data_IF_114975555569
#
_entry.id   IF_114975555569
#
_cell.length_a   1.000
_cell.length_b   1.000
_cell.length_c   1.000
_cell.angle_alpha   90.00
_cell.angle_beta   90.00
_cell.angle_gamma   90.00
#
_symmetry.space_group_name_H-M   'P 1'
#
loop_
_entity.id
_entity.type
_entity.pdbx_description
1 polymer ?
#
# COMPACT_ATOMS: atom_id res chain seq x y z
N UNK A 1 -40.12 10.57 79.64
CA UNK A 1 -39.52 11.06 78.70
C UNK A 1 -40.40 11.17 77.89
N UNK A 2 -40.31 12.54 77.41
CA UNK A 2 -39.60 13.11 76.42
C UNK A 2 -39.79 13.02 74.85
N UNK A 3 -40.29 13.75 74.04
CA UNK A 3 -40.54 15.24 74.06
C UNK A 3 -41.04 15.97 72.28
N UNK A 4 -41.92 16.23 72.59
CA UNK A 4 -41.74 17.71 71.62
C UNK A 4 -41.29 18.26 70.21
N UNK A 5 -42.69 18.66 69.51
CA UNK A 5 -42.55 19.49 68.76
C UNK A 5 -40.72 19.50 67.46
N UNK A 6 -41.31 19.63 66.79
CA UNK A 6 -40.43 20.20 65.30
C UNK A 6 -41.14 21.52 64.81
N UNK A 7 -40.39 22.97 64.76
CA UNK A 7 -40.81 24.01 64.39
C UNK A 7 -40.31 24.08 63.09
N UNK A 8 -41.09 24.83 62.09
CA UNK A 8 -40.70 25.72 61.11
C UNK A 8 -38.88 25.67 60.47
N UNK A 9 -39.81 25.82 59.33
CA UNK A 9 -39.10 27.17 58.34
C UNK A 9 -38.71 26.16 56.87
N UNK A 10 -39.78 27.54 56.18
CA UNK A 10 -39.24 28.57 55.39
C UNK A 10 -38.55 28.35 53.62
N UNK A 11 -39.52 28.55 52.80
CA UNK A 11 -39.19 29.22 51.25
C UNK A 11 -37.98 28.17 50.65
N UNK A 12 -38.49 28.09 49.68
CA UNK A 12 -37.95 29.16 48.32
C UNK A 12 -38.75 28.57 46.96
N UNK A 13 -39.20 29.48 46.27
CA UNK A 13 -39.25 28.75 45.13
C UNK A 13 -38.29 29.24 43.84
N UNK A 14 -38.20 28.86 42.42
CA UNK A 14 -37.48 29.23 41.50
C UNK A 14 -37.84 28.30 40.52
N UNK A 15 -39.01 28.35 39.46
CA UNK A 15 -38.64 29.36 38.45
C UNK A 15 -37.75 28.58 37.13
N UNK A 16 -38.47 28.38 35.86
CA UNK A 16 -38.03 28.57 34.40
C UNK A 16 -36.84 26.86 34.25
N UNK A 17 -38.41 26.39 33.02
CA UNK A 17 -37.89 25.70 31.94
C UNK A 17 -37.61 26.56 31.20
N UNK A 18 -36.31 26.30 30.27
CA UNK A 18 -36.05 27.05 29.64
C UNK A 18 -35.45 26.06 28.41
N UNK A 19 -35.71 26.10 27.51
CA UNK A 19 -35.22 25.75 25.85
C UNK A 19 -33.96 25.21 25.41
N UNK A 20 -34.40 23.52 24.56
CA UNK A 20 -33.46 22.91 24.14
C UNK A 20 -32.14 23.54 23.17
N UNK A 21 -31.29 22.73 23.55
CA UNK A 21 -30.14 22.94 22.89
C UNK A 21 -30.93 21.87 21.99
N UNK A 22 -30.99 22.38 19.92
CA UNK A 22 -30.97 21.68 18.86
C UNK A 22 -29.29 21.46 19.26
N UNK A 23 -28.32 20.43 18.51
CA UNK A 23 -27.69 19.76 18.16
C UNK A 23 -26.91 20.98 17.30
N UNK A 24 -25.60 21.09 17.23
CA UNK A 24 -24.58 21.23 16.28
C UNK A 24 -23.71 19.77 16.62
N UNK A 25 -23.78 18.69 16.24
CA UNK A 25 -22.55 18.29 15.99
C UNK A 25 -21.55 19.02 14.96
N UNK A 26 -20.18 19.14 15.69
CA UNK A 26 -19.27 19.51 15.46
C UNK A 26 -18.50 18.76 14.31
N UNK A 27 -18.68 19.77 13.03
CA UNK A 27 -17.98 19.25 11.93
C UNK A 27 -16.42 19.29 12.32
N UNK A 28 -16.14 17.94 12.42
CA UNK A 28 -14.67 17.30 12.96
C UNK A 28 -14.67 17.18 11.68
N UNK A 29 -14.04 17.54 10.50
CA UNK A 29 -12.99 17.71 9.08
C UNK A 29 -12.09 16.11 9.75
N UNK A 30 -12.25 14.78 9.56
CA UNK A 30 -11.39 14.14 10.10
C UNK A 30 -10.31 14.36 8.85
N UNK A 31 -8.72 15.12 9.63
CA UNK A 31 -7.94 15.38 9.04
C UNK A 31 -7.20 13.83 8.77
N UNK A 32 -7.06 13.17 8.02
CA UNK A 32 -6.39 11.87 8.07
C UNK A 32 -5.15 12.46 8.56
N UNK A 33 -4.48 11.81 9.52
CA UNK A 33 -3.13 12.40 10.10
C UNK A 33 -2.29 10.72 10.04
N UNK A 34 -2.61 9.69 9.03
CA UNK A 34 -1.58 9.03 8.68
C UNK A 34 -0.49 9.46 7.47
N UNK A 35 0.74 8.76 8.57
CA UNK A 35 1.61 9.06 7.34
C UNK A 35 1.82 9.13 5.91
N UNK A 36 1.33 10.04 5.15
CA UNK A 36 1.24 9.61 3.43
C UNK A 36 2.30 8.55 3.12
N UNK A 37 3.97 8.43 4.14
CA UNK A 37 4.75 8.02 3.94
C UNK A 37 4.94 6.83 4.76
N UNK A 38 5.23 5.33 4.10
CA UNK A 38 5.35 4.46 4.92
C UNK A 38 6.50 3.59 4.56
N UNK A 39 6.45 2.54 5.47
CA UNK A 39 7.40 1.19 4.87
C UNK A 39 6.76 0.29 4.88
N UNK A 40 6.94 -1.08 4.18
CA UNK A 40 6.35 -2.28 4.55
C UNK A 40 7.01 -3.70 3.96
N UNK A 41 6.87 -4.63 4.53
CA UNK A 41 6.98 -6.08 4.34
C UNK A 41 6.14 -7.07 5.09
N UNK A 42 5.91 -7.88 4.40
CA UNK A 42 4.95 -8.72 4.76
C UNK A 42 3.56 -8.94 3.71
N UNK A 43 2.35 -8.99 4.97
CA UNK A 43 1.25 -9.02 4.26
C UNK A 43 1.26 -7.76 3.98
N UNK A 44 0.34 -7.05 2.33
CA UNK A 44 -0.18 -5.48 2.72
C UNK A 44 -1.58 -5.56 1.69
N UNK A 45 -2.41 -5.11 2.07
CA UNK A 45 -3.43 -4.42 1.47
C UNK A 45 -4.04 -2.84 1.77
N UNK A 46 -5.06 -2.73 0.99
CA UNK A 46 -5.58 -1.09 1.55
C UNK A 46 -5.55 0.03 0.39
N UNK A 47 -5.08 0.85 0.86
CA UNK A 47 -4.92 2.18 -0.06
C UNK A 47 -3.01 2.06 0.48
N UNK A 48 -2.27 2.64 -0.89
CA UNK A 48 -1.32 3.87 -0.58
C UNK A 48 -1.50 5.08 -1.08
N UNK A 49 -1.73 5.65 -0.17
CA UNK A 49 -2.38 7.01 -0.69
C UNK A 49 -1.38 8.25 -2.13
N UNK A 50 -2.15 8.91 -2.15
CA UNK A 50 -1.23 9.76 -3.25
C UNK A 50 -0.14 10.59 -2.64
N UNK A 51 0.63 10.55 -3.61
CA UNK A 51 1.85 11.20 -3.44
C UNK A 51 2.60 10.82 -2.32
N UNK A 52 2.65 9.58 -1.89
CA UNK A 52 3.41 9.02 -0.38
C UNK A 52 4.84 8.42 -1.28
N UNK A 53 5.33 8.34 -0.26
CA UNK A 53 6.70 7.43 -0.61
C UNK A 53 6.73 6.04 0.24
N UNK A 54 6.17 5.00 -0.03
CA UNK A 54 6.36 3.82 0.33
C UNK A 54 7.73 2.71 0.50
N UNK A 55 8.71 2.67 1.45
CA UNK A 55 9.57 2.16 1.69
C UNK A 55 9.31 0.66 1.73
N UNK A 56 10.00 -0.29 0.50
CA UNK A 56 9.36 -1.39 0.68
C UNK A 56 11.15 -2.14 1.16
N UNK A 57 11.35 -2.83 2.33
CA UNK A 57 12.34 -3.47 2.97
C UNK A 57 12.35 -4.54 3.12
N UNK A 58 11.50 -5.49 2.07
CA UNK A 58 11.45 -6.79 2.34
C UNK A 58 10.49 -7.49 1.17
N UNK A 59 10.49 -8.51 1.01
CA UNK A 59 9.11 -9.42 -0.26
C UNK A 59 7.78 -8.74 0.76
N UNK A 60 7.15 -8.05 -0.41
CA UNK A 60 5.49 -7.97 -0.14
C UNK A 60 4.70 -8.81 -0.64
N UNK A 61 3.39 -9.11 0.03
CA UNK A 61 2.25 -10.10 -0.64
C UNK A 61 1.17 -9.40 -0.74
N UNK A 62 -0.03 -9.13 -1.14
CA UNK A 62 -0.85 -8.80 -1.32
C UNK A 62 -1.96 -10.23 -1.21
N UNK A 63 -2.44 -10.57 -0.07
CA UNK A 63 -3.33 -11.94 0.00
C UNK A 63 -4.46 -12.19 -1.18
N UNK A 64 -4.52 -12.90 -1.11
CA UNK A 64 -5.49 -13.73 -2.26
C UNK A 64 -7.17 -12.89 -1.28
N UNK A 65 -8.27 -12.73 -2.15
CA UNK A 65 -9.52 -12.26 -1.71
C UNK A 65 -8.75 -10.26 -1.17
N UNK A 66 -7.75 -9.83 -0.97
CA UNK A 66 -7.73 -8.73 -0.79
C UNK A 66 -7.17 -7.62 -1.91
N UNK A 67 -7.02 -6.71 -1.48
CA UNK A 67 -6.30 -6.28 -2.91
C UNK A 67 -5.17 -4.37 -2.04
N UNK A 68 -4.65 -4.03 -3.02
CA UNK A 68 -4.08 -3.04 -3.13
C UNK A 68 -4.30 -1.95 -4.00
N UNK A 69 -4.42 -1.12 -3.68
CA UNK A 69 -4.66 0.29 -4.55
C UNK A 69 -3.75 1.01 -4.48
N UNK A 70 -2.83 1.66 -5.16
CA UNK A 70 -1.62 2.39 -5.20
C UNK A 70 -2.13 3.74 -6.04
N UNK A 71 -2.53 4.95 -5.26
CA UNK A 71 -3.20 6.09 -5.99
C UNK A 71 -2.03 6.89 -6.72
N UNK A 72 -1.91 7.56 -7.58
CA UNK A 72 -0.81 8.45 -8.56
C UNK A 72 0.02 9.23 -7.18
N UNK A 73 0.88 9.68 -8.15
CA UNK A 73 2.05 10.25 -7.45
C UNK A 73 2.43 9.44 -6.42
N UNK A 74 2.15 8.06 -6.02
CA UNK A 74 2.86 7.57 -5.41
C UNK A 74 4.26 6.95 -5.88
N UNK A 75 5.39 6.99 -4.84
CA UNK A 75 7.22 6.54 -5.39
C UNK A 75 6.72 5.22 -4.34
N UNK A 76 7.04 4.16 -5.04
CA UNK A 76 7.53 2.37 -4.25
C UNK A 76 8.74 2.52 -4.20
N UNK A 77 9.70 2.58 -3.25
CA UNK A 77 10.96 2.54 -3.44
C UNK A 77 11.43 1.52 -2.51
N UNK A 78 12.18 0.49 -3.34
CA UNK A 78 12.68 -0.84 -3.03
C UNK A 78 14.00 -0.72 -2.75
N UNK A 79 14.25 -1.52 -1.50
CA UNK A 79 15.44 -2.07 -0.84
C UNK A 79 16.45 -2.77 -2.21
N UNK A 80 18.03 -2.28 -2.18
CA UNK A 80 18.23 -3.06 -2.67
C UNK A 80 19.59 -3.92 -2.20
N UNK A 81 19.44 -3.86 -0.79
CA UNK A 81 19.98 -4.75 -0.07
C UNK A 81 19.31 -6.28 -0.02
N UNK A 82 17.51 -5.95 0.69
CA UNK A 82 17.11 -7.05 0.78
C UNK A 82 16.69 -7.51 -1.04
N UNK A 83 16.37 -6.71 -1.95
CA UNK A 83 15.94 -6.90 -3.09
C UNK A 83 14.86 -7.59 -3.39
N UNK A 84 14.02 -7.09 -2.60
CA UNK A 84 12.14 -7.05 -2.06
C UNK A 84 11.54 -7.81 -3.70
N UNK A 85 10.99 -8.90 -3.58
CA UNK A 85 9.70 -9.23 -4.52
C UNK A 85 8.58 -9.06 -3.97
N UNK A 86 7.02 -8.48 -5.01
CA UNK A 86 5.88 -8.07 -4.90
C UNK A 86 5.35 -9.02 -5.77
N UNK A 87 5.09 -10.04 -4.35
CA UNK A 87 3.77 -11.10 -4.89
C UNK A 87 2.46 -10.87 -4.84
N UNK A 88 1.99 -11.22 -5.65
CA UNK A 88 0.39 -10.38 -6.02
C UNK A 88 -0.95 -11.73 -6.29
N UNK A 89 -1.13 -12.58 -4.86
CA UNK A 89 -2.10 -13.14 -4.58
C UNK A 89 -3.45 -12.66 -5.25
N UNK A 90 -3.72 -11.51 -4.59
CA UNK A 90 -4.82 -10.89 -4.12
C UNK A 90 -5.36 -9.98 -5.70
N UNK A 91 -5.39 -8.84 -5.61
CA UNK A 91 -5.71 -7.39 -7.14
C UNK A 91 -4.79 -6.44 -6.21
N UNK A 92 -3.95 -5.94 -7.81
CA UNK A 92 -2.90 -4.99 -7.26
C UNK A 92 -3.59 -3.71 -8.57
N UNK A 93 -4.00 -2.58 -8.31
CA UNK A 93 -4.62 -1.50 -9.00
C UNK A 93 -3.27 -0.74 -8.65
N UNK A 94 -2.23 0.31 -9.87
CA UNK A 94 -1.29 0.99 -9.76
C UNK A 94 -1.96 2.06 -10.35
N UNK A 95 -2.47 3.06 -9.99
CA UNK A 95 -3.26 3.90 -10.74
C UNK A 95 -2.76 5.45 -10.55
N UNK A 96 -1.86 5.82 -11.57
CA UNK A 96 -0.86 6.99 -11.89
C UNK A 96 -1.77 7.90 -12.57
N UNK A 97 -1.14 9.53 -12.95
CA UNK A 97 -1.55 10.25 -14.14
C UNK A 97 -0.60 10.61 -14.71
N UNK A 98 -0.65 10.75 -16.40
CA UNK A 98 0.68 11.79 -16.73
C UNK A 98 1.29 12.58 -16.54
N UNK A 99 0.42 13.48 -15.05
CA UNK A 99 1.02 14.26 -14.71
C UNK A 99 1.94 13.68 -13.26
N UNK A 100 1.54 12.87 -12.86
CA UNK A 100 1.44 12.30 -11.45
C UNK A 100 1.68 10.62 -11.45
N UNK A 101 2.63 9.59 -11.88
CA UNK A 101 2.86 8.86 -12.50
C UNK A 101 3.04 7.73 -10.86
N UNK A 102 2.57 6.73 -10.97
CA UNK A 102 3.36 6.03 -9.89
C UNK A 102 4.20 5.43 -9.89
N UNK A 103 5.45 4.98 -9.17
CA UNK A 103 6.79 4.58 -9.77
C UNK A 103 7.37 3.34 -8.86
N UNK A 104 7.68 2.88 -9.40
CA UNK A 104 8.61 1.75 -8.61
C UNK A 104 9.69 1.54 -8.81
N UNK A 105 10.55 2.05 -7.85
CA UNK A 105 11.53 2.40 -8.26
C UNK A 105 13.05 2.00 -7.05
N UNK A 106 14.48 2.44 -7.64
CA UNK A 106 15.43 2.75 -5.77
C UNK A 106 15.43 3.77 -5.77
N UNK A 107 16.53 4.13 -5.17
CA UNK A 107 17.00 5.71 -4.32
C UNK A 107 17.71 5.62 -5.38
N UNK A 108 18.04 7.64 -5.69
CA UNK A 108 18.71 8.04 -7.08
C UNK A 108 20.06 7.88 -6.55
N UNK A 109 20.85 7.54 -5.43
CA UNK A 109 21.59 7.62 -4.97
C UNK A 109 22.22 6.16 -5.93
N UNK A 110 21.68 4.95 -6.09
CA UNK A 110 21.50 3.81 -6.98
C UNK A 110 21.73 4.13 -8.72
N UNK A 111 21.14 5.22 -8.99
CA UNK A 111 20.70 5.59 -10.09
C UNK A 111 22.68 5.55 -11.23
N UNK A 112 23.13 4.74 -11.57
CA UNK A 112 24.09 5.13 -12.14
C UNK A 112 24.34 5.02 -13.22
N UNK A 113 25.08 4.90 -14.16
CA UNK A 113 25.12 4.40 -15.51
C UNK A 113 26.06 2.67 -15.87
N UNK A 114 26.66 2.40 -14.43
CA UNK A 114 27.09 0.91 -14.07
C UNK A 114 26.41 0.34 -13.48
N UNK A 115 25.04 0.61 -13.38
CA UNK A 115 23.44 0.45 -12.69
C UNK A 115 22.32 0.04 -14.22
N UNK A 116 22.58 0.96 -15.18
CA UNK A 116 21.45 1.19 -15.86
C UNK A 116 20.99 -0.11 -16.31
N UNK A 117 21.03 -1.29 -15.95
CA UNK A 117 20.53 -2.82 -16.20
C UNK A 117 19.86 -3.07 -15.51
N UNK A 118 19.48 -2.56 -13.98
CA UNK A 118 18.82 -3.41 -13.12
C UNK A 118 19.34 -4.01 -12.05
N UNK A 119 18.57 -4.99 -11.58
CA UNK A 119 19.19 -5.95 -10.60
C UNK A 119 19.14 -5.56 -9.10
N UNK A 120 18.35 -5.00 -8.82
CA UNK A 120 18.33 -4.13 -7.75
C UNK A 120 17.08 -4.44 -6.97
N UNK A 121 16.23 -4.68 -7.34
CA UNK A 121 15.05 -5.80 -6.56
C UNK A 121 14.37 -6.75 -7.45
N UNK A 122 13.10 -7.61 -6.95
CA UNK A 122 12.82 -8.82 -7.98
C UNK A 122 12.04 -8.29 -9.01
N UNK A 123 10.43 -8.23 -8.83
CA UNK A 123 9.80 -7.81 -9.59
C UNK A 123 8.36 -8.01 -9.14
N UNK A 124 6.86 -7.64 -10.26
CA UNK A 124 5.88 -8.32 -9.72
C UNK A 124 5.78 -9.04 -10.49
N UNK A 125 5.22 -10.22 -9.34
CA UNK A 125 4.98 -11.63 -9.80
C UNK A 125 3.20 -12.21 -9.21
N UNK A 126 2.30 -11.88 -10.19
CA UNK A 126 1.04 -11.87 -9.74
C UNK A 126 0.84 -13.37 -10.08
N UNK A 127 0.65 -14.39 -9.02
CA UNK A 127 0.27 -15.80 -9.16
C UNK A 127 -1.28 -15.99 -9.79
N UNK A 128 -1.58 -17.29 -9.61
CA UNK A 128 -2.74 -17.86 -10.51
C UNK A 128 -3.84 -17.30 -9.82
N UNK A 129 -3.85 -17.10 -8.36
CA UNK A 129 -5.54 -16.54 -7.84
C UNK A 129 -5.31 -14.53 -8.03
N UNK A 130 -4.21 -14.34 -8.99
CA UNK A 130 -4.49 -12.83 -8.97
C UNK A 130 -5.46 -12.47 -9.98
N UNK A 131 -7.24 -12.10 -9.67
CA UNK A 131 -7.97 -11.57 -10.62
C UNK A 131 -7.80 -10.46 -11.51
N UNK A 132 -7.63 -9.36 -10.89
CA UNK A 132 -7.30 -8.44 -11.78
C UNK A 132 -5.71 -7.77 -11.17
N UNK A 133 -5.09 -7.25 -12.20
CA UNK A 133 -3.67 -6.17 -12.56
C UNK A 133 -4.02 -5.50 -13.01
N UNK A 134 -3.76 -3.97 -12.48
CA UNK A 134 -4.00 -2.31 -13.54
C UNK A 134 -2.57 -1.65 -13.19
N UNK A 135 -1.49 -1.63 -14.26
CA UNK A 135 -0.94 -0.84 -14.27
C UNK A 135 -1.22 0.36 -15.17
N UNK A 136 -1.73 1.59 -14.91
CA UNK A 136 -1.94 2.63 -15.36
C UNK A 136 -1.09 3.60 -14.81
N UNK A 137 -0.29 4.20 -15.95
CA UNK A 137 0.29 5.83 -16.10
C UNK A 137 1.58 5.13 -14.61
N UNK A 138 1.79 3.63 -14.96
CA UNK A 138 2.76 3.21 -14.18
C UNK A 138 4.05 3.24 -14.46
N UNK A 139 5.36 3.33 -14.14
CA UNK A 139 6.55 3.37 -14.36
C UNK A 139 7.58 2.72 -13.17
N UNK A 140 8.06 1.42 -13.63
CA UNK A 140 8.64 0.28 -13.16
C UNK A 140 10.17 0.24 -13.58
N UNK A 141 11.02 0.76 -12.88
CA UNK A 141 12.48 0.72 -12.78
C UNK A 141 13.37 -0.42 -12.21
N UNK A 142 14.35 -0.61 -12.44
CA UNK A 142 15.31 -1.13 -11.93
C UNK A 142 15.18 -2.25 -11.16
N UNK A 143 14.49 -3.53 -11.30
CA UNK A 143 14.06 -4.72 -11.19
C UNK A 143 15.24 -5.76 -11.72
N UNK A 144 14.65 -6.79 -11.37
CA UNK A 144 15.24 -7.78 -12.22
C UNK A 144 16.28 -8.56 -11.64
N UNK A 145 15.97 -8.75 -10.36
CA UNK A 145 17.47 -9.46 -9.78
C UNK A 145 17.21 -10.92 -9.72
N UNK A 146 18.57 -11.54 -9.84
CA UNK A 146 18.58 -13.04 -10.24
C UNK A 146 18.14 -13.75 -8.53
N UNK A 147 17.16 -14.75 -9.13
CA UNK A 147 16.56 -15.45 -7.73
C UNK A 147 17.74 -16.04 -6.86
N UNK A 148 17.59 -16.42 -6.23
CA UNK A 148 18.12 -17.93 -4.97
C UNK A 148 17.07 -18.87 -4.08
N UNK A 149 17.58 -19.87 -3.59
CA UNK A 149 16.60 -20.96 -2.86
C UNK A 149 15.94 -20.24 -2.06
N UNK A 150 16.65 -18.91 -1.36
CA UNK A 150 15.91 -18.15 -0.29
C UNK A 150 14.78 -17.11 -1.14
N UNK A 151 14.56 -16.75 -2.49
CA UNK A 151 13.38 -16.03 -2.57
C UNK A 151 12.16 -16.69 -2.55
N UNK A 152 11.06 -15.61 -2.09
CA UNK A 152 9.45 -16.05 -2.10
C UNK A 152 9.25 -16.46 -3.38
N UNK A 153 9.02 -16.15 -4.20
CA UNK A 153 8.80 -17.04 -6.00
C UNK A 153 9.26 -18.06 -6.30
N UNK A 154 10.72 -18.52 -5.40
CA UNK A 154 11.16 -19.61 -6.13
C UNK A 154 10.55 -20.58 -5.01
N UNK A 155 10.15 -20.26 -3.62
CA UNK A 155 9.63 -20.98 -2.32
C UNK A 155 7.80 -21.12 -2.59
N UNK A 156 7.26 -20.48 -3.64
CA UNK A 156 6.04 -20.88 -4.31
C UNK A 156 5.53 -20.73 -5.30
N UNK A 157 6.79 -21.51 -5.91
CA UNK A 157 6.91 -22.21 -7.11
C UNK A 157 6.29 -21.16 -8.23
N UNK A 158 5.99 -19.76 -8.25
CA UNK A 158 6.16 -19.06 -9.10
C UNK A 158 7.04 -18.43 -10.68
N UNK A 159 6.45 -18.06 -11.33
CA UNK A 159 7.36 -17.91 -12.68
C UNK A 159 8.34 -19.24 -13.07
N UNK A 160 9.32 -18.96 -13.05
CA UNK A 160 10.24 -20.34 -13.23
C UNK A 160 10.21 -21.59 -12.19
N UNK A 161 10.06 -21.23 -10.58
CA UNK A 161 10.33 -22.48 -9.80
C UNK A 161 11.40 -22.88 -9.77
N UNK A 162 12.53 -21.71 -9.96
CA UNK A 162 13.93 -22.40 -9.93
C UNK A 162 14.75 -21.10 -9.59
N UNK A 163 15.85 -21.05 -8.55
CA UNK A 163 16.54 -20.07 -8.79
C UNK A 163 17.58 -19.97 -9.81
N UNK A 164 18.47 -18.55 -9.54
CA UNK A 164 19.45 -18.85 -10.67
C UNK A 164 18.99 -17.97 -11.91
N UNK A 165 17.71 -17.63 -11.69
CA UNK A 165 17.06 -17.15 -13.27
C UNK A 165 17.04 -15.57 -12.55
N UNK A 166 16.80 -14.44 -13.29
CA UNK A 166 16.63 -12.91 -13.10
C UNK A 166 14.92 -13.62 -13.51
N UNK A 167 14.52 -12.28 -12.80
CA UNK A 167 12.98 -12.24 -12.74
C UNK A 167 12.77 -11.00 -13.69
N UNK A 168 11.43 -11.13 -14.49
CA UNK A 168 10.93 -10.17 -15.44
C UNK A 168 10.49 -9.13 -14.11
N UNK A 169 10.15 -7.55 -15.14
CA UNK A 169 9.47 -6.71 -14.50
C UNK A 169 8.10 -6.75 -13.66
N UNK A 170 7.35 -7.69 -14.85
CA UNK A 170 6.15 -8.29 -14.70
C UNK A 170 5.78 -9.67 -15.14
N UNK A 171 5.28 -10.62 -14.21
CA UNK A 171 4.80 -11.83 -14.65
C UNK A 171 3.29 -11.81 -14.05
N UNK A 172 2.61 -12.55 -14.67
CA UNK A 172 1.26 -12.41 -14.13
C UNK A 172 0.42 -14.07 -15.00
N UNK A 173 0.13 -14.55 -14.03
CA UNK A 173 -0.18 -16.04 -14.50
C UNK A 173 -1.64 -16.89 -14.34
N UNK A 174 -2.67 -15.93 -14.03
CA UNK A 174 -4.33 -16.39 -14.30
C UNK A 174 -4.42 -16.13 -15.66
N UNK A 175 -4.57 -17.08 -16.08
CA UNK A 175 -5.41 -17.04 -17.29
C UNK A 175 -6.42 -16.92 -17.52
N UNK A 176 -7.51 -16.24 -16.60
CA UNK A 176 -8.84 -16.38 -16.70
C UNK A 176 -8.93 -15.10 -15.99
N UNK A 177 -7.48 -14.82 -15.15
CA UNK A 177 -7.50 -13.19 -14.91
C UNK A 177 -7.75 -11.70 -15.86
N UNK A 178 -7.95 -10.61 -15.62
CA UNK A 178 -7.43 -9.28 -16.05
C UNK A 178 -6.29 -8.84 -16.15
N UNK A 179 -5.10 -8.93 -16.85
CA UNK A 179 -4.02 -7.75 -16.88
C UNK A 179 -4.61 -6.29 -18.01
N UNK A 180 -4.23 -5.43 -17.15
CA UNK A 180 -4.19 -3.98 -17.99
C UNK A 180 -2.74 -3.53 -17.80
N UNK A 181 -2.17 -3.25 -18.98
CA UNK A 181 -1.16 -1.96 -18.57
C UNK A 181 -1.08 -1.13 -19.75
N UNK A 182 -1.61 -0.07 -19.37
CA UNK A 182 -1.52 0.98 -20.19
C UNK A 182 -1.36 2.45 -19.58
N UNK A 183 -0.19 3.03 -20.89
CA UNK A 183 0.65 3.96 -20.82
C UNK A 183 1.58 4.37 -19.35
N UNK A 184 2.11 2.91 -19.08
CA UNK A 184 3.01 2.65 -18.95
C UNK A 184 4.48 2.62 -19.49
N UNK A 185 5.25 2.83 -18.33
CA UNK A 185 6.90 2.64 -19.07
C UNK A 185 7.51 1.20 -17.88
N UNK A 186 8.15 0.49 -18.95
CA UNK A 186 9.28 -0.46 -18.11
C UNK A 186 10.34 -0.34 -18.84
N UNK A 187 11.60 0.22 -17.86
CA UNK A 187 12.64 0.28 -18.13
C UNK A 187 14.23 0.32 -17.43
N UNK A 188 15.37 -0.21 -17.80
CA UNK A 188 16.67 -0.44 -16.90
C UNK A 188 16.31 -1.33 -16.02
N UNK A 189 15.83 -2.82 -16.55
CA UNK A 189 15.36 -3.72 -16.33
C UNK A 189 16.39 -4.90 -16.81
N UNK A 190 17.28 -5.47 -16.53
CA UNK A 190 17.90 -7.15 -17.21
C UNK A 190 16.43 -8.12 -17.32
N UNK A 191 16.46 -8.36 -18.49
CA UNK A 191 15.71 -9.68 -18.84
C UNK A 191 16.64 -10.77 -19.59
#
# INVERSE_FOLDING_TARGET
MDKNSIKYKIIIALIILAAGFTGCEKANIDVDTSPVDGSAIGEVSGVWAKGSTQIIKGDVVIPAGKSLTIEEGVTVLMDTVAKPEIIVKGNLYSLGTEQNPVRFTVNEFYKTDAKKFGKMWGGILAGPTCAELVLDHTIIEYGGSTTSDASTSVKQGLYKAVAGENLPALWFSNVNGKLIVVNSTFRNFQE
#
